data_IF_471505535439
#
_entry.id   IF_471505535439
#
_cell.length_a   1.000
_cell.length_b   1.000
_cell.length_c   1.000
_cell.angle_alpha   90.00
_cell.angle_beta   90.00
_cell.angle_gamma   90.00
#
_symmetry.space_group_name_H-M   'P 1'
#
loop_
_entity.id
_entity.type
_entity.pdbx_description
1 polymer ?
#
# COMPACT_ATOMS: atom_id res chain seq x y z
N UNK A 1 -49.30 -7.01 59.73
CA UNK A 1 -48.62 -5.70 60.10
C UNK A 1 -47.77 -5.25 58.42
N UNK A 2 -47.80 -3.90 57.94
CA UNK A 2 -47.72 -3.57 56.66
C UNK A 2 -46.39 -2.58 57.34
N UNK A 3 -45.42 -2.80 56.55
CA UNK A 3 -44.19 -1.93 55.97
C UNK A 3 -43.51 -2.14 54.84
N UNK A 4 -43.59 -1.52 53.53
CA UNK A 4 -43.19 -0.66 53.13
C UNK A 4 -41.95 -0.49 52.82
N UNK A 5 -41.35 -0.95 51.46
CA UNK A 5 -40.58 -0.22 50.49
C UNK A 5 -39.09 -0.30 51.17
N UNK A 6 -37.93 -0.50 50.28
CA UNK A 6 -37.03 0.44 49.42
C UNK A 6 -36.28 -0.81 48.78
N UNK A 7 -36.30 -0.98 47.04
CA UNK A 7 -35.40 -1.08 46.56
C UNK A 7 -34.26 0.05 46.35
N UNK A 8 -33.13 -0.07 46.65
CA UNK A 8 -32.06 0.91 46.17
C UNK A 8 -30.80 0.03 45.06
N UNK A 9 -31.44 -0.19 43.73
CA UNK A 9 -30.63 -0.30 42.43
C UNK A 9 -29.48 0.84 42.36
N UNK A 10 -28.77 0.23 42.49
CA UNK A 10 -27.09 1.23 42.41
C UNK A 10 -26.89 0.81 40.87
N UNK A 11 -27.65 2.08 39.95
CA UNK A 11 -26.72 1.55 38.74
C UNK A 11 -25.28 2.04 38.78
N UNK A 12 -24.23 1.24 38.48
CA UNK A 12 -22.76 1.55 37.67
C UNK A 12 -23.19 1.38 36.61
N UNK A 13 -22.63 2.80 36.01
CA UNK A 13 -22.76 3.65 34.97
C UNK A 13 -21.13 3.31 34.57
N UNK A 14 -21.26 1.92 33.46
CA UNK A 14 -19.89 1.58 32.28
C UNK A 14 -19.53 2.98 31.88
N UNK A 15 -18.76 3.49 32.13
CA UNK A 15 -18.58 4.94 31.37
C UNK A 15 -17.72 3.71 29.73
N UNK A 16 -18.37 3.85 29.26
CA UNK A 16 -17.58 3.26 28.23
C UNK A 16 -16.82 4.35 27.60
N UNK A 17 -15.91 4.84 28.04
CA UNK A 17 -14.85 5.60 27.33
C UNK A 17 -14.19 4.86 25.97
N UNK A 18 -15.19 5.37 24.70
CA UNK A 18 -14.81 5.59 23.70
C UNK A 18 -13.52 5.77 23.48
N UNK A 19 -12.37 4.47 22.82
CA UNK A 19 -11.16 4.77 22.56
C UNK A 19 -11.33 5.67 21.30
N UNK A 20 -10.59 7.01 21.28
CA UNK A 20 -10.60 7.76 19.93
C UNK A 20 -10.18 6.69 18.86
N UNK A 21 -10.38 6.98 17.51
CA UNK A 21 -10.16 5.89 16.54
C UNK A 21 -8.50 6.83 16.42
N UNK A 22 -7.75 5.93 15.79
CA UNK A 22 -6.40 6.64 14.82
C UNK A 22 -7.20 7.46 14.01
N UNK A 23 -7.43 8.81 13.55
CA UNK A 23 -7.23 9.59 12.92
C UNK A 23 -6.40 9.31 11.53
N UNK A 24 -7.07 8.29 10.63
CA UNK A 24 -6.01 7.97 9.36
C UNK A 24 -6.05 9.42 9.13
N UNK A 25 -4.82 9.56 8.92
CA UNK A 25 -4.09 10.75 8.52
C UNK A 25 -4.53 11.34 7.06
N UNK A 26 -5.34 12.33 7.02
CA UNK A 26 -5.79 13.18 6.11
C UNK A 26 -5.21 12.78 4.81
N UNK A 27 -5.62 12.55 3.85
CA UNK A 27 -5.21 11.74 2.41
C UNK A 27 -4.15 13.10 1.89
N UNK A 28 -3.41 13.23 1.69
CA UNK A 28 -2.71 14.44 0.57
C UNK A 28 -3.75 14.63 -0.31
N UNK A 29 -3.71 15.30 -1.22
CA UNK A 29 -5.15 16.23 -2.24
C UNK A 29 -4.09 15.15 -3.24
N UNK A 30 -5.27 14.20 -4.18
CA UNK A 30 -4.55 13.71 -4.83
C UNK A 30 -4.09 14.63 -5.87
N UNK A 31 -3.11 14.47 -5.91
CA UNK A 31 -2.44 14.42 -7.28
C UNK A 31 -3.03 13.93 -8.55
N UNK A 32 -3.18 14.81 -10.04
CA UNK A 32 -4.01 14.58 -10.60
C UNK A 32 -3.60 13.36 -11.46
N UNK A 33 -3.57 12.10 -10.91
CA UNK A 33 -3.49 10.90 -11.31
C UNK A 33 -4.51 10.71 -12.23
N UNK A 34 -4.34 10.50 -13.35
CA UNK A 34 -5.40 10.32 -14.83
C UNK A 34 -4.55 8.84 -15.03
N UNK A 35 -5.14 7.25 -14.99
CA UNK A 35 -4.55 6.85 -15.85
C UNK A 35 -4.85 6.87 -16.77
N UNK A 36 -3.41 6.56 -17.75
CA UNK A 36 -3.66 6.95 -19.06
C UNK A 36 -4.86 6.09 -19.72
N UNK A 37 -5.26 5.94 -20.61
CA UNK A 37 -6.44 5.38 -21.65
C UNK A 37 -5.57 4.57 -22.54
N UNK A 38 -4.47 3.86 -22.26
CA UNK A 38 -3.45 3.49 -23.41
C UNK A 38 -4.07 2.30 -23.16
N UNK A 39 -4.00 1.38 -24.60
CA UNK A 39 -4.57 0.04 -24.81
C UNK A 39 -3.07 -0.56 -24.00
N UNK A 40 -4.18 -1.63 -23.34
CA UNK A 40 -3.72 -2.45 -22.20
C UNK A 40 -2.27 -3.20 -22.28
N UNK A 41 -2.07 -3.22 -23.91
CA UNK A 41 -0.45 -3.96 -23.61
C UNK A 41 0.95 -3.11 -23.44
N UNK A 42 0.64 -1.58 -22.89
CA UNK A 42 1.68 -1.10 -22.44
C UNK A 42 2.24 -0.60 -21.18
N UNK A 43 1.00 -1.14 -20.39
CA UNK A 43 1.30 -0.70 -19.17
C UNK A 43 1.89 -1.96 -18.46
N UNK A 44 2.81 -1.14 -17.37
CA UNK A 44 3.47 -2.36 -16.43
C UNK A 44 2.55 -2.62 -15.37
N UNK A 45 1.60 -2.03 -15.35
CA UNK A 45 0.07 -2.45 -13.83
C UNK A 45 -0.77 -2.70 -14.18
N UNK A 46 -1.94 -3.12 -13.66
CA UNK A 46 -2.89 -3.20 -14.02
C UNK A 46 -3.61 -2.16 -14.26
N UNK A 47 -5.07 -2.08 -14.43
CA UNK A 47 -5.71 -0.50 -14.01
C UNK A 47 -6.14 -0.27 -12.91
N UNK A 48 -6.40 1.03 -12.81
CA UNK A 48 -6.70 1.55 -11.81
C UNK A 48 -5.59 2.08 -10.45
N UNK A 49 -4.54 2.13 -10.91
CA UNK A 49 -3.20 2.98 -9.85
C UNK A 49 -3.36 3.28 -9.51
N UNK A 50 -4.33 4.61 -10.29
CA UNK A 50 -4.95 6.28 -9.32
C UNK A 50 -6.08 6.51 -8.74
N UNK A 51 -6.42 4.84 -8.66
CA UNK A 51 -7.65 5.13 -7.24
C UNK A 51 -6.97 3.78 -5.89
N UNK A 52 -5.71 3.71 -5.95
CA UNK A 52 -4.43 3.13 -5.10
C UNK A 52 -4.31 3.89 -3.84
N UNK A 53 -3.66 3.49 -3.06
CA UNK A 53 -3.18 4.15 -1.51
C UNK A 53 -2.08 4.82 -1.90
N UNK A 54 -1.34 5.70 -1.52
CA UNK A 54 -0.09 6.42 -1.89
C UNK A 54 0.92 5.44 -1.83
N UNK A 55 0.98 4.26 -0.40
CA UNK A 55 2.23 3.59 -0.79
C UNK A 55 2.20 2.28 -1.67
N UNK A 56 0.71 2.02 -2.06
CA UNK A 56 0.32 1.09 -2.98
C UNK A 56 1.59 2.20 -4.61
N UNK A 57 0.71 2.79 -4.68
CA UNK A 57 1.03 3.90 -5.90
C UNK A 57 2.65 4.07 -6.22
N UNK A 58 2.98 4.70 -4.40
CA UNK A 58 4.72 4.78 -4.80
C UNK A 58 5.64 3.00 -4.76
N UNK A 59 4.97 2.19 -4.62
CA UNK A 59 5.42 0.84 -4.64
C UNK A 59 5.93 0.68 -6.61
N UNK A 60 4.76 0.98 -7.20
CA UNK A 60 4.89 1.01 -8.69
C UNK A 60 5.65 1.66 -9.05
N UNK A 61 5.52 3.15 -9.03
CA UNK A 61 6.72 4.28 -9.23
C UNK A 61 8.35 3.87 -9.35
N UNK A 62 8.28 3.54 -8.07
CA UNK A 62 9.56 3.27 -7.26
C UNK A 62 9.91 1.67 -7.93
N UNK A 63 9.57 0.77 -8.09
CA UNK A 63 9.53 -0.37 -9.18
C UNK A 63 9.33 -0.28 -10.45
N UNK A 64 8.78 0.66 -11.53
CA UNK A 64 8.93 0.76 -13.17
C UNK A 64 10.29 1.67 -12.89
N UNK A 65 10.71 2.41 -11.82
CA UNK A 65 12.46 3.20 -12.04
C UNK A 65 13.14 1.67 -11.63
N UNK A 66 13.21 0.86 -10.99
CA UNK A 66 14.36 0.09 -11.30
C UNK A 66 13.97 -0.73 -12.24
N UNK A 67 12.95 -1.55 -12.90
CA UNK A 67 13.02 -2.21 -13.93
C UNK A 67 13.27 -1.23 -15.13
N UNK A 68 13.22 0.08 -15.46
CA UNK A 68 13.75 0.48 -16.24
C UNK A 68 15.38 0.54 -16.00
N UNK A 69 16.31 0.59 -15.01
CA UNK A 69 17.69 0.84 -14.83
C UNK A 69 18.18 -0.53 -14.95
N UNK A 70 17.12 -1.44 -14.36
CA UNK A 70 18.07 -2.76 -14.75
C UNK A 70 18.26 -3.14 -15.67
N UNK A 71 17.16 -3.03 -16.73
CA UNK A 71 17.13 -3.10 -18.35
C UNK A 71 17.89 -3.13 -18.76
N UNK A 72 18.97 -1.93 -18.88
CA UNK A 72 19.71 -1.09 -19.45
C UNK A 72 21.29 -1.50 -19.89
N UNK A 73 21.79 -1.38 -20.97
CA UNK A 73 23.65 -1.59 -20.77
C UNK A 73 24.17 -1.21 -19.60
N UNK A 74 25.30 -1.59 -19.24
CA UNK A 74 26.22 -0.97 -18.10
C UNK A 74 27.77 -0.49 -19.69
N UNK A 75 27.25 0.29 -20.48
CA UNK A 75 28.27 0.12 -21.72
C UNK A 75 29.65 1.08 -21.07
N UNK A 76 29.70 1.50 -19.99
CA UNK A 76 30.76 2.65 -19.41
C UNK A 76 30.80 1.96 -17.68
N UNK A 77 31.86 2.44 -17.18
CA UNK A 77 31.85 2.42 -15.86
C UNK A 77 31.01 3.48 -14.73
N UNK A 78 30.48 4.18 -15.84
CA UNK A 78 29.77 5.36 -14.98
C UNK A 78 28.39 5.32 -15.13
N UNK A 79 27.68 4.70 -16.02
CA UNK A 79 26.37 4.23 -16.19
C UNK A 79 26.34 2.95 -15.48
N UNK A 80 27.56 2.05 -15.56
CA UNK A 80 27.46 0.75 -14.56
C UNK A 80 27.38 1.04 -13.04
N UNK A 81 27.79 2.39 -13.03
CA UNK A 81 27.43 2.81 -11.52
C UNK A 81 26.02 3.76 -11.11
N UNK A 82 25.55 4.23 -12.20
CA UNK A 82 24.28 4.41 -11.51
C UNK A 82 23.16 3.23 -12.45
N UNK A 83 23.26 2.33 -12.68
CA UNK A 83 22.23 1.51 -12.60
C UNK A 83 22.49 0.11 -11.17
N UNK A 84 23.97 0.49 -10.31
CA UNK A 84 23.88 -0.20 -9.57
C UNK A 84 23.16 0.44 -8.48
N UNK A 85 23.42 2.28 -8.00
CA UNK A 85 22.49 2.68 -7.53
C UNK A 85 20.95 2.96 -7.59
N UNK A 86 20.64 2.77 -8.70
CA UNK A 86 19.15 2.74 -9.33
C UNK A 86 18.73 1.06 -8.43
N UNK A 87 19.42 0.02 -8.89
CA UNK A 87 18.89 -1.31 -8.61
C UNK A 87 18.75 -1.38 -7.23
N UNK A 88 20.36 -0.74 -6.42
CA UNK A 88 20.00 -0.83 -5.28
C UNK A 88 19.06 0.09 -3.85
N UNK A 89 18.96 1.24 -4.81
CA UNK A 89 17.68 1.81 -3.91
C UNK A 89 16.65 1.27 -4.79
N UNK A 90 15.91 0.42 -5.24
CA UNK A 90 14.27 0.79 -6.01
C UNK A 90 14.07 -0.92 -6.11
N UNK A 91 14.97 -1.72 -6.60
CA UNK A 91 14.62 -3.63 -6.70
C UNK A 91 14.61 -3.70 -5.52
N UNK A 92 16.48 -3.50 -4.64
CA UNK A 92 16.12 -3.98 -3.40
C UNK A 92 15.30 -3.74 -2.39
N UNK A 93 14.63 -2.91 -2.28
CA UNK A 93 13.27 -2.87 -1.29
C UNK A 93 12.04 -3.33 -1.34
N UNK A 94 11.99 -3.39 -2.66
CA UNK A 94 10.55 -3.93 -4.02
C UNK A 94 9.91 -5.09 -3.16
N UNK A 95 10.65 -6.59 -2.89
CA UNK A 95 10.48 -7.39 -2.48
C UNK A 95 9.61 -7.55 -0.77
N UNK A 96 10.13 -6.92 0.16
CA UNK A 96 10.07 -6.38 1.50
C UNK A 96 8.47 -5.41 1.29
N UNK A 97 8.53 -4.87 0.50
CA UNK A 97 7.39 -3.53 0.58
C UNK A 97 6.76 -4.31 -0.11
N UNK A 98 6.21 -5.08 -1.18
CA UNK A 98 5.14 -5.46 -1.64
C UNK A 98 4.56 -6.49 -0.58
N UNK A 99 5.52 -7.49 0.69
CA UNK A 99 5.25 -8.37 1.37
C UNK A 99 4.46 -7.59 2.48
N UNK A 100 4.81 -6.18 3.30
CA UNK A 100 4.60 -5.32 4.42
C UNK A 100 3.11 -4.89 3.61
N UNK A 101 2.84 -4.41 2.21
CA UNK A 101 1.58 -3.86 1.74
C UNK A 101 0.73 -4.90 1.86
N UNK A 102 1.00 -6.36 1.13
CA UNK A 102 0.08 -7.14 1.17
C UNK A 102 -0.30 -7.30 2.38
N UNK A 103 0.40 -7.22 3.45
CA UNK A 103 -0.04 -7.98 4.67
C UNK A 103 -0.86 -6.40 5.62
N UNK A 104 -0.55 -5.66 4.79
CA UNK A 104 -1.36 -3.76 5.42
C UNK A 104 -2.48 -4.00 5.03
N UNK A 105 -3.22 -4.21 3.79
CA UNK A 105 -4.24 -4.35 3.03
C UNK A 105 -4.96 -6.10 3.16
N UNK A 106 -4.60 -6.61 3.68
CA UNK A 106 -5.31 -8.30 3.69
C UNK A 106 -6.58 -7.89 4.06
N UNK A 107 -6.84 -7.46 4.51
CA UNK A 107 -8.78 -7.11 4.73
C UNK A 107 -9.47 -6.32 3.84
N UNK A 108 -8.73 -4.92 2.96
CA UNK A 108 -9.39 -4.57 1.95
C UNK A 108 -9.16 -5.75 1.13
N UNK A 109 -10.33 -6.16 0.35
CA UNK A 109 -10.41 -7.16 -0.69
C UNK A 109 -9.99 -6.18 -2.43
N UNK A 110 -10.49 -5.32 -2.10
CA UNK A 110 -10.27 -4.79 -3.63
C UNK A 110 -8.40 -4.24 -4.02
N UNK A 111 -7.94 -3.79 -2.62
CA UNK A 111 -6.20 -3.30 -2.92
C UNK A 111 -5.62 -4.89 -2.93
N UNK A 112 -6.14 -5.71 -2.41
CA UNK A 112 -5.29 -7.26 -1.51
C UNK A 112 -5.23 -7.96 -3.28
N UNK A 113 -6.23 -7.63 -4.10
CA UNK A 113 -6.29 -8.22 -5.41
C UNK A 113 -6.14 -7.44 -6.17
N UNK A 114 -5.48 -6.06 -6.12
CA UNK A 114 -4.84 -5.58 -6.94
C UNK A 114 -3.33 -5.60 -6.70
N UNK A 115 -3.26 -6.00 -5.92
CA UNK A 115 -1.68 -6.12 -5.07
C UNK A 115 -1.14 -7.16 -5.81
N UNK A 116 -1.91 -8.31 -5.87
CA UNK A 116 -1.39 -9.40 -6.38
C UNK A 116 -1.51 -9.68 -7.56
N UNK A 117 -2.60 -9.11 -8.25
CA UNK A 117 -2.39 -8.82 -9.85
C UNK A 117 -1.38 -8.05 -10.45
N UNK A 118 -0.67 -7.06 -10.04
CA UNK A 118 0.46 -6.33 -9.99
C UNK A 118 2.03 -6.89 -9.95
N UNK A 119 1.85 -7.42 -8.86
CA UNK A 119 2.82 -8.58 -8.10
C UNK A 119 3.47 -9.70 -9.29
N UNK A 120 2.09 -10.18 -9.97
CA UNK A 120 2.20 -10.97 -11.45
C UNK A 120 3.09 -10.41 -12.62
N UNK A 121 2.17 -9.33 -12.53
CA UNK A 121 2.11 -8.48 -14.18
C UNK A 121 3.82 -7.78 -13.82
N UNK A 122 4.09 -7.35 -12.95
CA UNK A 122 5.44 -6.47 -12.66
C UNK A 122 6.73 -8.41 -12.84
N UNK A 123 6.16 -9.15 -12.44
CA UNK A 123 6.92 -10.21 -12.03
C UNK A 123 8.28 -9.95 -10.76
N UNK A 124 6.95 -9.48 -9.64
CA UNK A 124 7.37 -9.04 -8.19
C UNK A 124 6.70 -9.95 -7.15
N UNK A 125 8.01 -10.50 -6.90
CA UNK A 125 7.90 -11.43 -5.96
C UNK A 125 7.79 -10.90 -4.20
N UNK A 126 7.17 -10.96 -3.36
CA UNK A 126 6.91 -10.91 -2.17
C UNK A 126 8.38 -11.85 -1.44
N UNK A 127 8.92 -10.47 -0.70
CA UNK A 127 9.77 -11.32 0.51
C UNK A 127 9.01 -12.67 0.81
N UNK A 128 9.43 -13.55 1.66
CA UNK A 128 9.03 -14.78 2.55
C UNK A 128 9.00 -14.36 3.71
#
# INVERSE_FOLDING_TARGET
MRRLLAALSLGLLAACTARPAPTLASAPAAATCTDPKVEEEWLQHPAGLCGMPDDVRALVDDYDTCVHFAGEEPYDADRRHEIEVAVTQFCTPAPARLAKLMQQYRNDAHISQWLRQYAMQADLQPAG
#
